data_IF_736782018542
#
_entry.id   IF_736782018542
#
_cell.length_a   1.000
_cell.length_b   1.000
_cell.length_c   1.000
_cell.angle_alpha   90.00
_cell.angle_beta   90.00
_cell.angle_gamma   90.00
#
_symmetry.space_group_name_H-M   'P 1'
#
loop_
_entity.id
_entity.type
_entity.pdbx_description
1 polymer ?
#
# COMPACT_ATOMS: atom_id res chain seq x y z
N UNK A 1 -17.54 -11.29 -24.58
CA UNK A 1 -17.89 -9.24 -24.67
C UNK A 1 -17.80 -9.14 -23.32
N UNK A 2 -18.44 -9.76 -22.06
CA UNK A 2 -18.46 -9.58 -20.82
C UNK A 2 -16.82 -9.62 -19.98
N UNK A 3 -15.89 -11.36 -20.75
CA UNK A 3 -14.72 -10.65 -20.42
C UNK A 3 -13.54 -9.77 -21.00
N UNK A 4 -13.92 -9.00 -22.09
CA UNK A 4 -13.00 -7.78 -22.53
C UNK A 4 -13.90 -6.54 -21.90
N UNK A 5 -14.90 -6.63 -21.43
CA UNK A 5 -15.39 -5.48 -20.15
C UNK A 5 -14.24 -5.21 -19.02
N UNK A 6 -14.09 -6.56 -18.32
CA UNK A 6 -13.56 -6.84 -17.08
C UNK A 6 -12.08 -6.48 -17.42
N UNK A 7 -11.25 -6.84 -18.23
CA UNK A 7 -10.40 -6.71 -18.45
C UNK A 7 -9.82 -5.31 -18.78
N UNK A 8 -10.85 -4.57 -19.50
CA UNK A 8 -11.05 -2.92 -19.44
C UNK A 8 -10.73 -2.37 -18.33
N UNK A 9 -11.42 -2.99 -17.23
CA UNK A 9 -12.03 -2.40 -15.70
C UNK A 9 -10.64 -2.84 -15.00
N UNK A 10 -10.05 -3.97 -15.29
CA UNK A 10 -8.69 -4.12 -14.41
C UNK A 10 -7.47 -3.45 -14.56
N UNK A 11 -7.28 -2.84 -16.55
CA UNK A 11 -5.97 -2.14 -16.56
C UNK A 11 -6.52 -0.64 -16.03
N UNK A 12 -7.73 0.15 -16.00
CA UNK A 12 -8.40 1.15 -15.33
C UNK A 12 -7.32 1.51 -14.36
N UNK A 13 -7.97 0.07 -13.61
CA UNK A 13 -7.61 0.33 -11.80
C UNK A 13 -6.34 0.13 -11.77
N UNK A 14 -5.49 -0.69 -12.44
CA UNK A 14 -4.12 -0.64 -12.16
C UNK A 14 -3.40 0.35 -13.09
N UNK A 15 -3.83 0.82 -14.07
CA UNK A 15 -3.38 2.29 -14.16
C UNK A 15 -3.47 3.76 -12.76
N UNK A 16 -4.69 3.66 -12.74
CA UNK A 16 -5.23 4.35 -11.34
C UNK A 16 -4.41 4.00 -9.89
N UNK A 17 -3.68 2.63 -10.13
CA UNK A 17 -2.89 2.38 -8.42
C UNK A 17 -1.65 2.46 -8.93
N UNK A 18 -0.66 2.72 -10.45
CA UNK A 18 0.16 2.95 -10.72
C UNK A 18 0.33 4.19 -10.46
N UNK A 19 -0.53 5.19 -10.60
CA UNK A 19 -0.24 6.42 -10.76
C UNK A 19 -0.87 7.01 -9.41
N UNK A 20 -1.48 6.49 -8.17
CA UNK A 20 -1.52 7.05 -6.87
C UNK A 20 -0.57 6.69 -6.60
N UNK A 21 0.74 5.23 -6.44
CA UNK A 21 1.71 4.91 -6.08
C UNK A 21 2.81 6.19 -6.31
N UNK A 22 2.75 6.28 -7.65
CA UNK A 22 3.88 7.00 -8.07
C UNK A 22 3.67 8.67 -7.56
N UNK A 23 2.64 8.95 -7.14
CA UNK A 23 2.11 10.57 -7.02
C UNK A 23 2.21 10.55 -5.65
N UNK A 24 1.50 10.12 -4.73
CA UNK A 24 1.58 9.68 -3.14
C UNK A 24 2.99 8.70 -2.71
N UNK A 25 2.35 7.32 -3.02
CA UNK A 25 3.74 6.66 -2.33
C UNK A 25 4.91 6.74 -2.32
N UNK A 26 5.55 7.55 -3.55
CA UNK A 26 6.91 7.63 -3.54
C UNK A 26 7.56 8.74 -2.65
N UNK A 27 6.78 9.84 -2.97
CA UNK A 27 6.67 10.82 -2.05
C UNK A 27 6.81 10.65 -0.61
N UNK A 28 6.10 9.76 -0.22
CA UNK A 28 5.52 9.48 1.56
C UNK A 28 6.99 8.78 1.86
N UNK A 29 7.59 7.79 1.00
CA UNK A 29 8.92 7.14 1.38
C UNK A 29 10.03 8.42 1.22
N UNK A 30 9.96 9.09 0.15
CA UNK A 30 10.78 10.61 0.24
C UNK A 30 10.84 10.93 1.70
N UNK A 31 9.55 11.87 2.53
CA UNK A 31 9.10 12.02 3.36
C UNK A 31 10.07 10.65 4.57
N UNK A 32 9.52 9.88 4.45
CA UNK A 32 10.18 8.74 5.42
C UNK A 32 11.73 8.95 5.49
N UNK A 33 12.36 8.49 4.32
CA UNK A 33 13.62 8.71 4.58
C UNK A 33 14.15 10.27 5.16
N UNK A 34 13.90 10.94 4.79
CA UNK A 34 14.04 12.33 4.98
C UNK A 34 13.97 12.66 6.64
N UNK A 35 13.14 12.12 7.13
CA UNK A 35 12.57 12.03 8.46
C UNK A 35 13.53 11.44 9.79
N UNK A 36 13.90 9.65 8.57
CA UNK A 36 14.87 8.80 9.35
C UNK A 36 16.34 9.59 9.77
N UNK A 37 16.39 10.10 8.47
CA UNK A 37 17.39 11.28 8.33
C UNK A 37 18.13 11.91 9.60
N UNK A 38 16.68 12.64 10.02
CA UNK A 38 16.71 13.25 10.85
C UNK A 38 16.76 13.50 11.81
N UNK A 39 15.96 11.58 12.49
CA UNK A 39 16.33 11.34 13.60
C UNK A 39 17.52 10.95 14.01
N UNK A 40 18.92 10.56 13.01
CA UNK A 40 19.72 10.18 13.21
C UNK A 40 21.08 11.52 13.37
N UNK A 41 20.55 12.33 12.53
CA UNK A 41 21.23 13.89 12.86
C UNK A 41 21.19 14.24 14.61
N UNK A 42 20.65 14.05 15.50
CA UNK A 42 20.09 13.99 17.18
C UNK A 42 20.84 13.62 17.78
N UNK A 43 22.42 13.94 17.67
CA UNK A 43 23.52 13.82 18.14
C UNK A 43 23.27 13.33 20.10
N UNK A 44 22.86 14.09 20.53
CA UNK A 44 22.05 14.04 22.15
C UNK A 44 21.35 12.81 22.48
N UNK A 45 20.56 11.95 21.47
CA UNK A 45 19.53 11.26 21.75
C UNK A 45 20.31 9.46 21.53
N UNK A 46 19.80 8.82 22.47
CA UNK A 46 20.31 7.35 22.52
C UNK A 46 20.42 6.44 21.63
N UNK A 47 20.76 5.84 20.97
CA UNK A 47 20.17 4.79 19.79
C UNK A 47 19.13 4.61 19.63
N UNK A 48 18.50 4.05 21.16
CA UNK A 48 16.91 3.58 21.13
C UNK A 48 16.15 4.63 21.51
N UNK A 49 16.32 5.47 21.25
CA UNK A 49 15.46 7.03 20.95
C UNK A 49 15.38 6.98 19.60
N UNK A 50 16.46 6.99 18.98
CA UNK A 50 16.86 7.02 17.13
C UNK A 50 16.25 6.49 16.44
N UNK A 51 16.03 4.83 17.07
CA UNK A 51 15.15 3.76 16.52
C UNK A 51 13.91 3.52 16.99
N UNK A 52 13.27 4.52 17.79
CA UNK A 52 12.16 4.37 17.95
C UNK A 52 11.67 5.74 16.88
N UNK A 53 12.19 6.91 17.19
CA UNK A 53 11.81 7.72 15.93
C UNK A 53 11.60 7.25 14.45
N UNK A 54 13.01 6.57 14.38
CA UNK A 54 12.44 5.95 12.45
C UNK A 54 11.49 5.46 12.51
N UNK A 55 11.08 4.31 13.47
CA UNK A 55 9.67 3.78 13.43
C UNK A 55 8.92 4.30 13.80
N UNK A 56 8.59 5.85 14.06
CA UNK A 56 7.20 6.42 14.25
C UNK A 56 7.57 7.07 12.69
N UNK A 57 8.63 7.36 11.50
CA UNK A 57 8.62 7.95 10.78
C UNK A 57 8.27 6.81 9.78
N UNK A 58 8.54 5.73 9.91
CA UNK A 58 7.51 4.63 9.07
C UNK A 58 6.15 4.49 9.02
N UNK A 59 5.63 4.59 10.57
CA UNK A 59 3.97 4.47 10.30
C UNK A 59 3.20 4.65 9.60
N UNK A 60 3.25 6.19 8.88
CA UNK A 60 2.72 6.94 8.03
C UNK A 60 2.49 6.22 6.65
N UNK A 61 3.34 5.70 6.36
CA UNK A 61 4.31 5.14 5.18
C UNK A 61 3.08 3.60 4.86
N UNK A 62 3.59 3.21 6.20
CA UNK A 62 2.82 1.72 6.26
C UNK A 62 0.92 1.29 6.43
N UNK A 63 0.92 2.53 6.62
CA UNK A 63 -0.92 2.84 6.75
C UNK A 63 -2.01 3.14 5.65
N UNK A 64 -0.73 3.82 4.60
CA UNK A 64 -1.18 4.38 3.73
C UNK A 64 -0.68 2.93 2.43
N UNK A 65 0.56 1.85 2.32
CA UNK A 65 0.49 0.96 1.63
C UNK A 65 -0.60 0.16 2.26
N UNK A 66 -1.03 -0.25 3.40
CA UNK A 66 -2.12 -1.17 3.35
C UNK A 66 -3.64 -0.95 3.32
N UNK A 67 -3.82 0.89 3.42
CA UNK A 67 -5.27 1.10 2.43
C UNK A 67 -5.14 1.17 1.26
N UNK A 68 -4.17 1.13 1.01
CA UNK A 68 -4.04 0.96 -0.65
C UNK A 68 -4.21 -0.23 -1.56
N UNK A 69 -3.78 -1.95 -0.44
CA UNK A 69 -3.51 -3.21 -1.04
C UNK A 69 -5.11 -3.66 -0.55
N UNK A 70 -5.75 -3.27 0.75
CA UNK A 70 -7.10 -3.00 1.35
C UNK A 70 -8.09 -2.88 0.64
N UNK A 71 -8.09 -1.55 -0.18
CA UNK A 71 -8.82 -1.67 -1.06
C UNK A 71 -8.94 -2.40 -2.49
N UNK A 72 -7.89 -2.47 -2.87
CA UNK A 72 -7.45 -3.21 -4.45
C UNK A 72 -8.00 -4.54 -4.18
N UNK A 73 -7.81 -5.07 -2.75
CA UNK A 73 -8.40 -6.53 -2.30
C UNK A 73 -9.93 -6.70 -2.47
N UNK A 74 -10.79 -5.47 -1.85
CA UNK A 74 -12.29 -5.17 -2.22
C UNK A 74 -12.13 -4.96 -3.52
N UNK A 75 -11.77 -4.22 -4.30
CA UNK A 75 -12.01 -4.22 -5.56
C UNK A 75 -11.49 -5.37 -6.25
N UNK A 76 -10.72 -6.19 -6.19
CA UNK A 76 -10.56 -7.57 -6.54
C UNK A 76 -11.98 -8.70 -6.23
N UNK A 77 -12.28 -8.66 -5.61
CA UNK A 77 -13.36 -9.48 -4.34
C UNK A 77 -14.68 -8.97 -5.38
N UNK A 78 -14.88 -7.54 -5.59
CA UNK A 78 -15.88 -7.23 -6.19
C UNK A 78 -16.01 -7.82 -7.65
N UNK A 79 -15.03 -7.83 -8.52
CA UNK A 79 -14.76 -8.34 -9.75
C UNK A 79 -14.89 -9.75 -9.65
N UNK A 80 -14.46 -10.43 -8.98
CA UNK A 80 -14.63 -12.10 -8.98
C UNK A 80 -15.44 -12.46 -8.29
N UNK A 81 -16.45 -11.97 -7.10
CA UNK A 81 -17.74 -12.11 -6.77
C UNK A 81 -18.89 -12.37 -8.00
N UNK A 82 -18.56 -11.83 -9.39
CA UNK A 82 -19.88 -12.55 -10.40
C UNK A 82 -19.35 -13.79 -11.10
N UNK A 83 -18.22 -14.63 -10.44
CA UNK A 83 -17.62 -16.13 -11.01
C UNK A 83 -17.83 -17.24 -9.77
N UNK A 84 -18.84 -17.72 -9.37
CA UNK A 84 -19.23 -18.78 -9.31
C UNK A 84 -18.18 -19.44 -7.74
N UNK A 85 -19.13 -19.90 -7.24
CA UNK A 85 -19.13 -21.02 -5.85
C UNK A 85 -18.01 -21.48 -5.45
N UNK A 86 -17.70 -21.06 -3.79
CA UNK A 86 -17.01 -21.67 -3.04
C UNK A 86 -17.40 -23.26 -3.63
N UNK A 87 -16.37 -24.33 -3.47
CA UNK A 87 -16.57 -25.27 -2.23
C UNK A 87 -15.50 -24.89 -1.38
N UNK A 88 -16.50 -25.59 0.03
CA UNK A 88 -15.64 -25.46 1.06
C UNK A 88 -14.54 -26.74 1.00
N UNK A 89 -13.00 -26.57 1.80
CA UNK A 89 -12.22 -26.76 2.02
C UNK A 89 -12.26 -28.11 2.10
N UNK A 90 -11.94 -29.82 1.81
CA UNK A 90 -11.72 -30.92 2.54
C UNK A 90 -12.65 -32.07 2.32
N UNK A 91 -12.73 -32.62 1.49
CA UNK A 91 -12.84 -34.49 2.01
C UNK A 91 -11.34 -34.77 1.75
#
# INVERSE_FOLDING_TARGET
MAEVQQLRVQEAVDAMVKNKERENIRKMQGLMFRCSAGCCEVNQASMQQVHQCIERCHVPLAQAQALVTSELEKFQDRLTTNGWQFPPPGL
#
